data_IF_119155137205
#
_entry.id   IF_119155137205
#
_cell.length_a   1.000
_cell.length_b   1.000
_cell.length_c   1.000
_cell.angle_alpha   90.00
_cell.angle_beta   90.00
_cell.angle_gamma   90.00
#
_symmetry.space_group_name_H-M   'P 1'
#
loop_
_entity.id
_entity.type
_entity.pdbx_description
1 polymer ?
#
# COMPACT_ATOMS: atom_id res chain seq x y z
N UNK A 1 -12.39 -5.87 11.23
CA UNK A 1 -11.83 -6.74 10.18
C UNK A 1 -10.16 -7.31 10.40
N UNK A 2 -9.67 -8.23 11.02
CA UNK A 2 -8.15 -8.24 10.82
C UNK A 2 -7.38 -7.54 10.07
N UNK A 3 -6.23 -6.88 10.51
CA UNK A 3 -5.30 -5.99 9.92
C UNK A 3 -4.53 -6.44 9.16
N UNK A 4 -4.39 -6.44 7.87
CA UNK A 4 -3.46 -7.25 6.86
C UNK A 4 -2.13 -6.30 6.78
N UNK A 5 -0.95 -6.78 6.25
CA UNK A 5 0.11 -6.01 5.88
C UNK A 5 0.28 -7.11 4.43
N UNK A 6 -0.01 -6.19 3.97
CA UNK A 6 0.30 -6.77 1.79
C UNK A 6 1.70 -6.37 1.35
N UNK A 7 1.99 -7.63 0.88
CA UNK A 7 3.45 -7.30 0.22
C UNK A 7 3.24 -7.42 -1.40
N UNK A 8 3.32 -6.06 -1.78
CA UNK A 8 3.09 -5.83 -3.61
C UNK A 8 4.47 -6.80 -4.09
N UNK A 9 4.07 -7.50 -4.96
CA UNK A 9 5.15 -8.07 -5.60
C UNK A 9 4.44 -8.83 -7.33
N UNK A 10 5.39 -9.13 -8.20
CA UNK A 10 5.04 -10.02 -9.09
C UNK A 10 4.73 -11.87 -8.68
N UNK A 11 4.23 -12.86 -9.18
CA UNK A 11 4.11 -13.94 -9.14
C UNK A 11 5.50 -14.77 -9.13
N UNK A 12 6.71 -14.02 -10.08
CA UNK A 12 7.93 -14.45 -10.20
C UNK A 12 8.99 -14.53 -8.82
N UNK A 13 8.39 -13.29 -8.08
CA UNK A 13 8.81 -13.21 -6.31
C UNK A 13 8.32 -13.66 -5.25
N UNK A 14 6.98 -14.30 -5.52
CA UNK A 14 6.29 -15.22 -4.15
C UNK A 14 7.41 -15.39 -3.10
N UNK A 15 7.02 -14.59 -2.16
CA UNK A 15 7.63 -15.96 -0.80
C UNK A 15 6.77 -16.88 -0.45
N UNK A 16 6.95 -18.27 -0.46
CA UNK A 16 6.33 -18.64 0.57
C UNK A 16 6.27 -18.42 2.01
N UNK A 17 5.98 -18.03 2.51
CA UNK A 17 5.80 -17.46 4.00
C UNK A 17 4.53 -16.95 4.47
N UNK A 18 4.03 -17.90 5.00
CA UNK A 18 2.68 -17.67 5.70
C UNK A 18 2.09 -16.73 6.56
N UNK A 19 3.31 -15.62 6.89
CA UNK A 19 2.81 -14.50 7.66
C UNK A 19 2.45 -13.90 6.36
N UNK A 20 2.90 -13.85 5.04
CA UNK A 20 2.29 -12.94 3.93
C UNK A 20 1.54 -12.64 3.33
N UNK A 21 0.63 -11.47 3.40
CA UNK A 21 -0.47 -11.33 2.47
C UNK A 21 0.36 -10.90 1.22
N UNK A 22 -0.11 -11.64 -0.31
CA UNK A 22 -0.11 -11.21 -1.60
C UNK A 22 -0.62 -10.11 -1.60
N UNK A 23 0.28 -9.42 -2.52
CA UNK A 23 -0.36 -8.37 -3.27
C UNK A 23 0.03 -8.38 -4.84
N UNK A 24 -0.78 -8.90 -5.58
CA UNK A 24 -0.10 -9.31 -6.92
C UNK A 24 -0.30 -8.21 -8.48
N UNK A 25 0.67 -7.81 -9.25
CA UNK A 25 0.35 -6.95 -10.17
C UNK A 25 -0.27 -7.91 -11.45
N UNK A 26 -0.59 -6.89 -12.66
CA UNK A 26 -0.77 -7.16 -13.49
C UNK A 26 -1.59 -7.49 -14.18
N UNK A 27 -2.98 -7.09 -13.16
CA UNK A 27 -4.21 -6.55 -13.38
C UNK A 27 -4.63 -5.47 -14.06
N UNK A 28 -5.52 -4.76 -14.84
CA UNK A 28 -6.03 -3.84 -15.51
C UNK A 28 -6.84 -4.12 -16.89
N UNK A 29 -6.83 -3.40 -17.39
CA UNK A 29 -7.45 -2.91 -18.71
C UNK A 29 -6.90 -3.20 -20.34
N UNK A 30 -6.94 -3.45 -21.08
CA UNK A 30 -6.47 -3.25 -22.81
C UNK A 30 -7.14 -1.70 -23.29
N UNK A 31 -6.31 -1.31 -24.32
CA UNK A 31 -6.83 0.06 -24.69
C UNK A 31 -8.03 -0.15 -25.50
N UNK A 32 -8.99 -1.60 -25.87
CA UNK A 32 -10.37 -1.55 -26.52
C UNK A 32 -11.45 -2.15 -24.53
N UNK A 33 -10.77 -1.90 -23.79
CA UNK A 33 -11.60 -2.28 -22.34
C UNK A 33 -11.33 -3.56 -22.03
N UNK A 34 -10.56 -4.55 -22.70
CA UNK A 34 -10.88 -5.61 -22.37
C UNK A 34 -9.92 -6.18 -21.24
N UNK A 35 -11.09 -6.99 -19.97
CA UNK A 35 -9.89 -7.51 -18.91
C UNK A 35 -7.93 -7.68 -19.37
N UNK A 36 -7.19 -7.08 -18.50
CA UNK A 36 -5.82 -7.66 -18.53
C UNK A 36 -5.59 -8.72 -17.58
N UNK A 37 -5.24 -9.58 -17.28
CA UNK A 37 -4.79 -10.81 -16.41
C UNK A 37 -3.26 -11.05 -16.69
N UNK A 38 -2.45 -11.30 -15.27
CA UNK A 38 -1.10 -11.57 -15.36
C UNK A 38 -1.38 -13.11 -16.04
N UNK A 39 0.08 -13.58 -16.31
CA UNK A 39 0.15 -15.07 -16.69
C UNK A 39 -0.71 -16.64 -15.64
N UNK A 40 -0.03 -15.99 -14.28
CA UNK A 40 -0.27 -16.78 -13.64
C UNK A 40 -0.87 -16.29 -12.34
N UNK A 41 -2.35 -16.49 -11.40
CA UNK A 41 -2.76 -16.09 -10.27
C UNK A 41 -2.23 -16.52 -8.82
N UNK A 42 -2.11 -15.58 -7.80
CA UNK A 42 -1.40 -16.52 -6.67
C UNK A 42 -2.56 -16.31 -6.08
N UNK A 43 -3.12 -16.99 -5.49
CA UNK A 43 -4.00 -17.37 -4.48
C UNK A 43 -3.97 -16.52 -3.37
N UNK A 44 -5.55 -16.16 -3.20
CA UNK A 44 -5.72 -15.34 -1.83
C UNK A 44 -4.89 -13.85 -1.70
N UNK A 45 -4.60 -13.45 -2.90
CA UNK A 45 -3.69 -11.79 -3.14
C UNK A 45 -4.80 -11.28 -3.54
N UNK A 46 -4.42 -9.86 -2.94
CA UNK A 46 -4.64 -8.33 -3.42
C UNK A 46 -4.65 -8.20 -4.93
N UNK A 47 -5.61 -8.00 -5.32
CA UNK A 47 -4.88 -7.86 -6.93
C UNK A 47 -4.96 -6.29 -7.15
N UNK A 48 -3.58 -5.99 -7.65
CA UNK A 48 -3.37 -4.53 -8.40
C UNK A 48 -3.88 -4.06 -9.60
N UNK A 49 -4.25 -3.39 -9.73
CA UNK A 49 -5.02 -2.59 -11.09
C UNK A 49 -4.44 -1.37 -11.17
N UNK A 50 -2.93 -1.31 -12.66
CA UNK A 50 -2.42 -0.39 -12.80
C UNK A 50 -3.20 0.38 -14.15
N UNK A 51 -3.29 1.97 -14.39
CA UNK A 51 -3.32 2.29 -15.36
C UNK A 51 -2.15 2.78 -16.53
N UNK A 52 -1.25 1.76 -16.34
CA UNK A 52 -0.40 2.04 -17.94
C UNK A 52 -1.04 1.76 -19.07
N UNK A 53 -1.88 0.90 -19.43
CA UNK A 53 -3.13 1.35 -20.12
C UNK A 53 -4.52 1.72 -20.00
N UNK A 54 -4.75 2.93 -19.97
CA UNK A 54 -6.40 3.70 -20.12
C UNK A 54 -6.85 2.99 -21.14
N UNK A 55 -8.37 2.21 -20.95
CA UNK A 55 -9.05 1.87 -21.88
C UNK A 55 -9.77 3.23 -22.90
N UNK A 56 -9.32 3.44 -24.14
CA UNK A 56 -10.08 4.17 -25.12
C UNK A 56 -11.72 4.28 -24.85
N UNK A 57 -12.15 3.70 -24.48
CA UNK A 57 -14.10 3.60 -24.26
C UNK A 57 -14.30 2.58 -22.48
N UNK A 58 -15.03 3.19 -21.37
CA UNK A 58 -15.10 2.80 -20.23
C UNK A 58 -15.80 1.32 -20.56
N UNK A 59 -14.90 0.71 -20.06
CA UNK A 59 -15.04 -1.30 -20.35
C UNK A 59 -16.43 -1.77 -19.99
N UNK A 60 -17.29 -2.43 -20.18
CA UNK A 60 -18.02 -3.47 -20.33
C UNK A 60 -18.72 -3.74 -18.96
N UNK A 61 -19.63 -4.19 -18.26
CA UNK A 61 -20.49 -4.72 -17.26
C UNK A 61 -19.44 -6.14 -17.07
N UNK A 62 -19.34 -6.96 -18.45
CA UNK A 62 -19.21 -8.06 -18.07
C UNK A 62 -17.46 -7.92 -18.26
N UNK A 63 -16.58 -7.19 -18.78
CA UNK A 63 -15.18 -6.81 -18.51
C UNK A 63 -15.17 -6.67 -16.73
N UNK A 64 -15.68 -6.14 -16.39
CA UNK A 64 -15.89 -5.92 -14.54
C UNK A 64 -15.56 -7.11 -13.88
N UNK A 65 -16.62 -7.36 -14.45
CA UNK A 65 -17.13 -8.88 -13.55
C UNK A 65 -15.91 -9.67 -13.93
N UNK A 66 -15.80 -10.06 -14.73
CA UNK A 66 -14.51 -10.53 -15.55
C UNK A 66 -13.56 -10.58 -14.48
N UNK A 67 -13.07 -9.38 -14.26
CA UNK A 67 -11.67 -8.89 -13.21
C UNK A 67 -12.38 -9.31 -12.09
N UNK A 68 -13.60 -9.17 -11.54
CA UNK A 68 -13.89 -9.22 -10.31
C UNK A 68 -13.76 -10.43 -9.44
N UNK A 69 -14.61 -11.29 -10.54
CA UNK A 69 -13.81 -12.77 -10.51
C UNK A 69 -13.07 -13.21 -10.38
N UNK A 70 -11.62 -12.80 -10.16
CA UNK A 70 -10.07 -12.80 -9.66
C UNK A 70 -9.94 -12.89 -8.65
N UNK A 71 -10.99 -12.33 -7.85
CA UNK A 71 -10.19 -11.29 -6.57
C UNK A 71 -11.29 -12.12 -5.37
N UNK A 72 -10.23 -12.05 -4.02
CA UNK A 72 -10.90 -12.94 -2.73
C UNK A 72 -10.79 -11.87 -2.22
N UNK A 73 -9.84 -11.08 -1.71
CA UNK A 73 -9.37 -9.63 -0.79
C UNK A 73 -9.51 -8.37 -1.11
N UNK A 74 -9.62 -8.25 -2.46
CA UNK A 74 -10.00 -6.80 -2.68
C UNK A 74 -8.86 -6.09 -4.13
N UNK A 75 -9.01 -4.87 -4.26
CA UNK A 75 -8.23 -4.52 -5.75
C UNK A 75 -7.90 -3.28 -4.33
N UNK A 76 -6.18 -3.18 -5.35
CA UNK A 76 -5.38 -1.71 -5.34
C UNK A 76 -5.30 -0.99 -6.46
N UNK A 77 -5.81 0.00 -6.67
CA UNK A 77 -5.79 0.83 -7.86
C UNK A 77 -4.53 1.58 -7.83
N UNK A 78 -3.45 0.94 -8.22
CA UNK A 78 -2.16 1.72 -8.38
C UNK A 78 -1.69 2.44 -9.52
N UNK A 79 -2.93 3.30 -9.51
CA UNK A 79 -3.02 4.62 -10.30
C UNK A 79 -1.98 5.61 -10.19
N UNK A 80 -1.14 6.05 -11.80
CA UNK A 80 0.07 6.76 -11.12
C UNK A 80 -0.43 8.15 -12.32
N UNK A 81 -1.58 8.14 -13.02
CA UNK A 81 -1.59 9.01 -13.92
C UNK A 81 -2.88 10.41 -13.21
N UNK A 82 -2.67 11.43 -13.59
CA UNK A 82 -4.05 12.39 -12.91
C UNK A 82 -5.33 11.76 -13.29
N UNK A 83 -6.02 11.65 -12.60
CA UNK A 83 -7.06 11.55 -12.02
C UNK A 83 -8.41 12.13 -13.38
N UNK A 84 -9.06 10.92 -14.12
CA UNK A 84 -9.64 11.33 -15.24
C UNK A 84 -10.66 10.92 -14.67
N UNK A 85 -12.40 11.01 -15.68
CA UNK A 85 -13.68 10.31 -15.97
C UNK A 85 -13.41 8.99 -16.06
N UNK A 86 -12.19 8.12 -16.88
CA UNK A 86 -12.10 7.18 -17.04
C UNK A 86 -11.70 6.23 -15.59
N UNK A 87 -10.35 6.74 -14.73
CA UNK A 87 -10.73 6.40 -13.76
C UNK A 87 -11.64 6.34 -12.68
N UNK A 88 -12.72 7.26 -12.91
CA UNK A 88 -14.03 7.58 -11.91
C UNK A 88 -14.68 6.19 -12.57
N UNK A 89 -14.92 5.87 -13.91
CA UNK A 89 -15.83 5.07 -14.28
C UNK A 89 -15.13 3.26 -13.94
N UNK A 90 -13.47 3.53 -14.08
CA UNK A 90 -13.45 1.98 -13.35
C UNK A 90 -13.11 2.04 -12.36
N UNK A 91 -13.41 3.19 -11.09
CA UNK A 91 -13.34 2.72 -9.56
C UNK A 91 -14.87 2.09 -8.83
N UNK A 92 -15.28 3.02 -9.93
CA UNK A 92 -17.41 2.77 -9.50
C UNK A 92 -18.03 1.22 -10.71
N UNK A 93 -17.48 1.18 -11.84
CA UNK A 93 -17.40 0.29 -12.47
C UNK A 93 -17.42 -1.44 -11.55
N UNK A 94 -15.96 -1.55 -11.14
CA UNK A 94 -15.53 -2.37 -10.31
C UNK A 94 -15.99 -2.01 -8.85
N UNK A 95 -16.04 -1.11 -8.68
CA UNK A 95 -16.75 -1.03 -7.19
C UNK A 95 -18.38 -1.79 -6.77
N UNK A 96 -18.78 -1.20 -8.20
CA UNK A 96 -20.16 -2.33 -8.22
C UNK A 96 -20.45 -3.75 -8.10
N UNK A 97 -19.37 -4.27 -8.35
CA UNK A 97 -19.15 -5.69 -8.52
C UNK A 97 -18.50 -6.28 -7.89
N UNK A 98 -18.05 -5.66 -7.04
CA UNK A 98 -17.08 -6.25 -5.71
C UNK A 98 -17.90 -5.60 -4.28
N UNK A 99 -19.52 -5.66 -4.48
CA UNK A 99 -19.82 -5.07 -3.48
C UNK A 99 -19.71 -5.59 -2.13
N UNK A 100 -19.46 -7.40 -1.99
CA UNK A 100 -19.11 -8.12 -0.31
C UNK A 100 -17.20 -7.77 -0.53
N UNK A 101 -16.63 -7.25 -1.16
CA UNK A 101 -15.67 -7.71 -1.00
C UNK A 101 -14.83 -6.89 -0.07
N UNK A 102 -14.30 -6.80 0.44
CA UNK A 102 -13.99 -5.81 2.27
C UNK A 102 -12.93 -4.71 1.52
N UNK A 103 -12.10 -4.92 0.74
CA UNK A 103 -10.91 -4.03 1.09
C UNK A 103 -10.79 -3.34 -1.39
N UNK A 104 -11.16 -2.42 -1.03
CA UNK A 104 -11.14 -1.62 -1.89
C UNK A 104 -9.83 -0.22 -1.63
N UNK A 105 -8.65 -0.05 -2.71
CA UNK A 105 -7.64 1.07 -1.84
C UNK A 105 -7.15 1.58 -3.16
N UNK A 106 -7.13 3.29 -2.97
CA UNK A 106 -6.26 3.69 -4.02
C UNK A 106 -5.41 5.40 -3.59
N UNK A 107 -4.43 5.49 -4.07
CA UNK A 107 -3.66 6.60 -3.84
C UNK A 107 -4.79 7.48 -3.63
N UNK A 108 -4.55 8.76 -2.55
CA UNK A 108 -5.47 9.51 -1.88
C UNK A 108 -6.02 10.53 -2.98
N UNK A 109 -5.59 10.43 -3.65
CA UNK A 109 -5.90 11.84 -4.88
C UNK A 109 -7.15 11.30 -5.83
N UNK A 110 -7.46 9.39 -5.90
CA UNK A 110 -8.53 9.14 -6.83
C UNK A 110 -9.24 8.52 -5.51
N UNK A 111 -9.12 8.14 -4.00
CA UNK A 111 -10.08 8.10 -3.01
C UNK A 111 -11.47 8.89 -3.17
N UNK A 112 -11.37 10.10 -3.58
CA UNK A 112 -12.94 10.85 -3.35
C UNK A 112 -13.81 10.60 -4.31
N UNK A 113 -12.98 9.71 -5.79
CA UNK A 113 -14.05 9.79 -7.18
C UNK A 113 -14.58 7.96 -6.75
N UNK A 114 -14.94 7.73 -5.61
CA UNK A 114 -15.41 6.70 -5.11
C UNK A 114 -15.30 6.32 -3.82
N UNK A 115 -16.61 6.31 -2.91
CA UNK A 115 -16.76 6.41 -1.55
C UNK A 115 -16.85 4.92 -1.00
N UNK A 116 -16.37 4.14 -1.91
CA UNK A 116 -16.51 2.98 -1.18
C UNK A 116 -14.74 2.69 -1.29
N UNK A 117 -13.97 3.21 -1.50
CA UNK A 117 -12.36 3.24 -2.21
C UNK A 117 -11.59 3.95 -1.10
N UNK A 118 -11.00 3.12 0.28
CA UNK A 118 -10.05 3.55 0.71
C UNK A 118 -8.66 4.28 0.86
N UNK A 119 -8.09 5.34 0.97
CA UNK A 119 -7.48 5.87 0.78
C UNK A 119 -6.01 4.95 0.74
N UNK A 120 -5.02 5.26 0.24
CA UNK A 120 -3.74 4.79 0.24
C UNK A 120 -2.72 6.18 0.97
N UNK A 121 -2.55 6.36 1.83
CA UNK A 121 -1.91 7.40 2.56
C UNK A 121 -0.18 6.75 2.75
N UNK A 122 0.59 7.94 1.83
CA UNK A 122 2.24 7.90 2.47
C UNK A 122 2.11 8.67 3.06
N UNK A 123 3.56 7.87 4.24
CA UNK A 123 3.50 8.98 5.37
C UNK A 123 5.06 9.96 5.08
N UNK A 124 4.82 11.26 5.11
CA UNK A 124 6.02 12.31 5.19
C UNK A 124 7.21 11.63 4.79
N UNK A 125 8.18 12.23 4.46
CA UNK A 125 9.24 11.69 4.35
C UNK A 125 9.73 12.08 5.33
N UNK A 126 9.72 13.21 6.51
CA UNK A 126 10.34 13.50 7.35
C UNK A 126 9.00 13.06 8.86
N UNK A 127 8.06 12.29 8.98
CA UNK A 127 7.76 12.09 9.68
C UNK A 127 7.81 12.71 11.15
N UNK A 128 8.01 13.79 11.58
CA UNK A 128 8.49 14.43 12.63
C UNK A 128 8.24 13.69 14.11
N UNK A 129 6.91 13.55 13.86
CA UNK A 129 5.91 12.63 15.17
C UNK A 129 4.97 11.56 14.55
N UNK A 130 5.07 10.23 14.49
CA UNK A 130 4.48 9.38 13.43
C UNK A 130 2.60 8.84 14.96
N UNK A 131 2.85 9.33 15.62
CA UNK A 131 1.75 9.18 16.97
C UNK A 131 0.57 10.97 16.18
N UNK A 132 1.40 12.08 16.48
CA UNK A 132 0.20 12.92 15.54
C UNK A 132 0.22 12.63 14.17
N UNK A 133 1.36 12.42 13.17
CA UNK A 133 0.66 11.78 12.00
C UNK A 133 -0.55 10.52 11.68
N UNK A 134 -0.77 9.80 12.65
CA UNK A 134 -1.88 9.05 12.42
C UNK A 134 -3.24 9.46 13.43
N UNK A 135 -3.12 10.18 14.00
CA UNK A 135 -3.81 10.93 14.34
C UNK A 135 -4.68 11.70 13.49
N UNK A 136 -3.76 12.41 13.49
CA UNK A 136 -4.54 13.52 12.20
C UNK A 136 -4.89 12.62 10.93
N UNK A 137 -4.17 11.77 10.25
CA UNK A 137 -4.52 11.01 9.40
C UNK A 137 -6.07 10.26 9.65
N UNK A 138 -6.08 9.76 10.92
CA UNK A 138 -7.23 8.44 11.29
C UNK A 138 -8.51 10.11 11.62
N UNK A 139 -8.50 10.80 11.61
CA UNK A 139 -9.34 12.09 11.92
C UNK A 139 -10.17 12.67 10.50
N UNK A 140 -8.67 12.74 9.44
CA UNK A 140 -9.22 12.82 8.35
C UNK A 140 -9.97 11.69 7.10
N UNK A 141 -9.83 10.30 7.86
CA UNK A 141 -10.28 9.68 7.46
C UNK A 141 -10.99 8.68 8.19
N UNK A 142 -12.34 9.01 8.93
CA UNK A 142 -12.71 8.04 10.02
C UNK A 142 -13.39 6.74 9.52
N UNK A 143 -13.64 6.48 8.21
CA UNK A 143 -13.94 5.16 7.72
C UNK A 143 -13.09 4.48 7.36
N UNK A 144 -12.03 4.76 7.45
CA UNK A 144 -10.24 3.79 7.69
C UNK A 144 -9.74 4.89 5.98
N UNK A 145 -8.35 3.75 6.80
CA UNK A 145 -7.11 4.74 5.35
C UNK A 145 -6.33 3.28 5.16
N UNK A 146 -5.31 3.12 4.50
CA UNK A 146 -4.24 2.32 4.42
C UNK A 146 -3.07 3.10 4.36
N UNK A 147 -2.53 2.42 4.96
CA UNK A 147 -0.86 2.55 5.15
C UNK A 147 -0.08 2.13 3.84
N UNK A 148 0.86 3.14 3.52
CA UNK A 148 1.77 2.87 2.41
C UNK A 148 3.24 2.59 3.17
N UNK A 149 3.85 1.49 2.90
CA UNK A 149 5.25 0.89 3.85
C UNK A 149 6.13 1.43 2.66
N UNK A 150 7.01 2.52 3.47
CA UNK A 150 8.34 2.74 2.90
C UNK A 150 9.66 2.73 4.09
N UNK A 151 9.96 1.61 3.96
CA UNK A 151 11.13 1.35 5.07
C UNK A 151 12.18 1.99 4.68
N UNK A 152 12.33 2.57 4.20
CA UNK A 152 13.70 3.51 3.63
C UNK A 152 13.27 5.07 3.00
N UNK A 153 13.02 5.71 4.39
CA UNK A 153 13.06 7.34 4.34
C UNK A 153 14.39 8.09 3.52
N UNK A 154 14.72 8.23 2.53
CA UNK A 154 15.09 9.82 2.30
C UNK A 154 16.96 10.22 2.80
N UNK A 155 17.44 9.94 1.74
CA UNK A 155 19.02 10.30 2.44
C UNK A 155 18.70 12.25 2.47
N UNK A 156 18.87 12.48 3.35
CA UNK A 156 19.15 14.03 3.77
C UNK A 156 20.16 14.70 4.37
N UNK A 157 21.20 15.44 3.93
CA UNK A 157 21.98 16.41 3.83
C UNK A 157 21.76 17.36 4.96
N UNK A 158 22.46 16.82 6.49
CA UNK A 158 22.17 18.00 7.43
C UNK A 158 23.55 18.04 7.96
N UNK A 159 23.54 19.24 9.03
CA UNK A 159 24.57 19.85 9.43
C UNK A 159 24.88 19.03 10.67
N UNK A 160 24.75 17.47 11.17
CA UNK A 160 24.82 17.72 12.34
C UNK A 160 26.13 16.76 12.95
N UNK A 161 26.77 17.31 13.79
CA UNK A 161 28.01 16.66 14.26
C UNK A 161 27.84 16.09 15.69
N UNK A 162 26.73 14.82 15.42
CA UNK A 162 26.83 14.25 16.69
C UNK A 162 26.09 12.61 16.50
N UNK A 163 26.95 11.18 17.04
CA UNK A 163 26.15 10.20 16.74
C UNK A 163 26.56 9.22 15.32
N UNK A 164 27.08 8.67 15.09
CA UNK A 164 26.74 8.03 13.72
C UNK A 164 25.77 7.28 13.52
N UNK A 165 25.11 6.74 14.49
CA UNK A 165 23.76 6.09 14.65
C UNK A 165 22.79 6.52 15.71
N UNK A 166 21.72 6.52 15.55
CA UNK A 166 20.58 6.55 16.73
C UNK A 166 18.58 6.57 16.54
N UNK A 167 18.41 6.25 17.12
CA UNK A 167 16.84 6.45 17.06
C UNK A 167 16.24 7.57 17.39
N UNK A 168 15.13 7.83 16.70
CA UNK A 168 14.16 8.99 16.58
C UNK A 168 13.06 8.34 17.59
N UNK A 169 12.84 8.73 18.58
CA UNK A 169 11.67 8.20 19.54
C UNK A 169 10.22 8.70 18.99
N UNK A 170 10.35 9.81 18.75
CA UNK A 170 8.87 10.18 18.24
C UNK A 170 8.50 9.65 16.80
N UNK A 171 9.56 10.16 15.51
CA UNK A 171 9.74 9.20 14.17
C UNK A 171 9.45 7.89 14.48
N UNK A 172 9.66 7.37 15.33
CA UNK A 172 9.71 5.91 15.33
C UNK A 172 10.44 5.11 14.44
N UNK A 173 11.70 5.78 14.09
CA UNK A 173 12.50 5.50 12.73
C UNK A 173 14.45 5.66 13.44
N UNK A 174 15.12 4.68 12.45
CA UNK A 174 16.44 4.73 12.96
C UNK A 174 17.14 5.15 12.08
N UNK A 175 18.51 6.10 12.20
CA UNK A 175 19.42 6.92 11.47
C UNK A 175 20.61 6.46 11.32
N UNK A 176 21.14 6.61 10.70
CA UNK A 176 22.84 6.27 9.93
C UNK A 176 23.15 7.73 9.31
N UNK A 177 24.49 7.92 9.78
CA UNK A 177 24.93 9.06 9.16
C UNK A 177 26.22 8.80 8.89
N UNK A 178 26.30 8.95 7.48
CA UNK A 178 27.44 8.40 6.57
C UNK A 178 28.13 10.22 5.65
N UNK A 179 29.24 10.25 6.98
CA UNK A 179 29.80 11.61 6.27
C UNK A 179 28.78 12.54 6.46
N UNK A 180 28.69 13.56 5.56
CA UNK A 180 27.69 14.61 5.43
C UNK A 180 25.92 13.93 5.39
N UNK A 181 25.59 12.47 4.61
CA UNK A 181 24.57 12.26 4.77
C UNK A 181 23.88 11.43 6.07
N UNK A 182 22.90 11.59 6.68
CA UNK A 182 21.72 10.51 7.16
C UNK A 182 20.97 10.07 6.45
N UNK A 183 20.86 8.91 6.43
CA UNK A 183 19.94 7.71 6.16
C UNK A 183 18.80 7.66 7.50
N UNK A 184 17.66 7.75 7.04
CA UNK A 184 16.47 7.08 7.87
C UNK A 184 16.25 6.08 7.32
N UNK A 185 15.93 4.83 8.29
CA UNK A 185 15.03 3.54 8.08
C UNK A 185 14.30 2.97 9.01
N UNK A 186 13.61 2.15 8.92
CA UNK A 186 12.68 1.05 9.72
C UNK A 186 13.32 0.25 10.31
N UNK A 187 13.58 -0.04 11.18
CA UNK A 187 13.62 -2.02 11.93
C UNK A 187 12.66 -2.65 11.93
N UNK A 188 12.67 -3.81 12.35
CA UNK A 188 11.44 -4.22 12.17
C UNK A 188 10.27 -3.87 13.60
N UNK A 189 11.10 -4.08 15.03
CA UNK A 189 10.43 -3.32 16.09
C UNK A 189 9.80 -1.47 15.95
N UNK A 190 10.58 -0.77 14.72
CA UNK A 190 9.87 0.41 14.71
C UNK A 190 8.93 0.27 13.50
N UNK A 191 8.89 -0.43 12.63
CA UNK A 191 7.59 -0.46 11.80
C UNK A 191 6.43 -1.10 12.46
N UNK A 192 6.48 -2.52 13.44
CA UNK A 192 5.91 -3.31 14.44
C UNK A 192 5.15 -1.69 14.95
N UNK A 193 5.93 -0.96 15.59
CA UNK A 193 5.05 0.07 16.33
C UNK A 193 4.76 0.96 15.55
N UNK A 194 4.77 1.55 14.63
CA UNK A 194 4.34 2.39 13.84
C UNK A 194 2.87 1.82 13.41
N UNK A 195 2.79 0.62 13.10
CA UNK A 195 1.56 -0.70 12.42
C UNK A 195 0.84 -0.36 13.83
N UNK A 196 0.79 -0.84 14.98
CA UNK A 196 -0.18 -1.09 16.07
C UNK A 196 -0.28 0.92 16.49
N UNK A 197 0.50 1.29 16.06
CA UNK A 197 -0.47 3.21 16.44
C UNK A 197 -1.22 3.41 15.30
N UNK A 198 -1.03 3.26 14.07
CA UNK A 198 -1.79 3.12 12.74
C UNK A 198 -3.38 2.58 13.15
N UNK A 199 -3.11 1.33 13.18
CA UNK A 199 -4.26 0.74 13.53
C UNK A 199 -4.98 1.16 14.49
N UNK A 200 -4.28 1.73 15.94
CA UNK A 200 -5.43 2.85 17.04
C UNK A 200 -6.55 3.88 16.23
N UNK A 201 -5.68 4.28 15.17
CA UNK A 201 -6.18 5.81 14.52
C UNK A 201 -6.60 5.10 13.20
N UNK A 202 -7.98 4.03 12.86
CA UNK A 202 -8.35 3.43 11.82
C UNK A 202 -8.01 3.48 10.96
N UNK A 203 -6.83 3.06 10.77
CA UNK A 203 -5.78 2.18 10.12
C UNK A 203 -6.05 0.85 9.35
N UNK A 204 -6.88 0.31 8.43
CA UNK A 204 -7.54 -0.75 8.41
C UNK A 204 -6.30 -2.11 7.45
N UNK A 205 -5.56 -1.60 6.57
CA UNK A 205 -4.25 -2.34 6.40
C UNK A 205 -3.03 -1.21 5.78
N UNK A 206 -2.11 -2.18 5.96
CA UNK A 206 -1.20 -1.42 4.75
C UNK A 206 0.07 -2.65 3.70
N UNK A 207 0.20 -1.48 2.93
CA UNK A 207 1.01 -2.21 1.65
C UNK A 207 2.03 -1.43 1.64
N UNK A 208 2.96 -2.41 1.16
CA UNK A 208 4.56 -2.30 0.76
C UNK A 208 5.06 -2.96 -0.12
N UNK A 209 6.19 -3.06 -1.02
CA UNK A 209 6.84 -3.52 -1.45
C UNK A 209 7.15 -4.86 -1.05
N UNK A 210 7.76 -6.06 -1.55
CA UNK A 210 8.06 -7.10 -0.78
C UNK A 210 9.62 -6.63 -1.27
N UNK A 211 10.04 -6.67 -2.31
CA UNK A 211 11.36 -6.34 -2.08
C UNK A 211 12.33 -5.45 -1.24
N UNK A 212 11.67 -4.41 -0.67
CA UNK A 212 11.77 -3.32 0.19
C UNK A 212 11.68 -4.00 1.51
N UNK A 213 10.64 -4.96 1.60
CA UNK A 213 10.56 -5.09 3.31
C UNK A 213 11.39 -6.58 3.55
N UNK A 214 11.17 -7.35 2.33
CA UNK A 214 11.77 -8.47 2.64
C UNK A 214 13.32 -8.49 3.49
N UNK A 215 13.95 -7.30 3.38
CA UNK A 215 15.36 -7.87 4.88
C UNK A 215 14.72 -7.35 5.77
N UNK A 216 13.76 -6.64 6.32
CA UNK A 216 13.12 -6.41 7.44
C UNK A 216 12.75 -8.06 8.21
N UNK A 217 11.11 -8.92 7.34
CA UNK A 217 11.12 -10.03 7.67
C UNK A 217 11.88 -10.88 7.82
N UNK A 218 13.31 -11.03 7.32
CA UNK A 218 14.18 -11.87 7.44
C UNK A 218 15.05 -11.83 8.51
N UNK A 219 15.27 -10.34 8.99
CA UNK A 219 15.99 -9.86 10.85
C UNK A 219 14.85 -10.35 11.56
N UNK A 220 13.26 -10.53 11.15
CA UNK A 220 12.62 -10.77 12.73
C UNK A 220 12.50 -12.77 12.78
N UNK A 221 13.13 -12.94 14.12
CA UNK A 221 13.24 -14.28 14.36
C UNK A 221 12.03 -15.18 15.08
N UNK A 222 10.48 -14.12 14.78
CA UNK A 222 8.93 -14.23 14.76
C UNK A 222 7.95 -13.32 13.74
N UNK A 223 6.95 -13.84 14.12
CA UNK A 223 5.74 -13.63 13.50
C UNK A 223 5.40 -12.09 13.71
N UNK A 224 4.94 -11.61 12.57
CA UNK A 224 4.31 -10.43 13.14
C UNK A 224 2.80 -10.46 13.76
N UNK A 225 3.02 -10.16 15.36
CA UNK A 225 1.38 -10.42 15.74
C UNK A 225 1.29 -9.06 15.89
N UNK A 226 0.16 -9.02 15.38
CA UNK A 226 -0.39 -7.78 15.32
C UNK A 226 -2.35 -7.97 15.89
#
# INVERSE_FOLDING_TARGET
>A
MPFHVYFASNWKESVNDQRIFPAQYGFGFTESGAPRLPEKLLPDALRIIDDAILPKAVPDAAAFRQLAHQCSKGFFFDFERTPTQMHTAMLRGLSRELSDIPLLIAAERFAPLCTSVLPLVTPPPRCANWLSFAAQTGAHYPKGWVLELIPYAYSVQMPFAAQSSGRLQDALCCYRQTGKKIRYFDTYETLSQKLAIAQKHACCAAIGLLKDLQPLLQSAQGAFHF
#
